data_IF_295742571941
#
_entry.id   IF_295742571941
#
_cell.length_a   1.000
_cell.length_b   1.000
_cell.length_c   1.000
_cell.angle_alpha   90.00
_cell.angle_beta   90.00
_cell.angle_gamma   90.00
#
_symmetry.space_group_name_H-M   'P 1'
#
loop_
_entity.id
_entity.type
_entity.pdbx_description
1 polymer ?
#
# COMPACT_ATOMS: atom_id res chain seq x y z
N UNK A 1 -7.00 18.84 1.58
CA UNK A 1 -7.31 17.77 2.51
C UNK A 1 -8.67 18.11 3.35
N UNK A 2 -9.02 18.33 3.71
CA UNK A 2 -10.23 18.57 4.49
C UNK A 2 -11.70 18.32 3.65
N UNK A 3 -11.55 18.28 2.34
CA UNK A 3 -12.35 18.09 1.12
C UNK A 3 -12.01 16.77 1.27
N UNK A 4 -11.76 16.14 1.29
CA UNK A 4 -11.36 14.79 1.15
C UNK A 4 -11.66 13.79 2.49
N UNK A 5 -11.56 14.64 3.64
CA UNK A 5 -11.76 13.56 4.83
C UNK A 5 -13.06 13.33 4.96
N UNK A 6 -13.74 15.21 4.38
CA UNK A 6 -15.46 15.13 4.53
C UNK A 6 -16.26 13.85 3.71
N UNK A 7 -15.58 13.06 2.98
CA UNK A 7 -15.85 11.99 2.19
C UNK A 7 -15.76 10.60 2.17
N UNK A 8 -15.23 10.69 3.12
CA UNK A 8 -14.63 9.22 3.85
C UNK A 8 -15.84 8.45 4.33
N UNK A 9 -17.00 8.40 4.47
CA UNK A 9 -17.87 7.71 5.04
C UNK A 9 -18.61 6.75 3.56
N UNK A 10 -18.32 7.60 2.56
CA UNK A 10 -18.68 7.02 1.12
C UNK A 10 -17.56 5.95 0.10
N UNK A 11 -16.87 5.88 0.74
CA UNK A 11 -15.61 5.14 0.11
C UNK A 11 -15.78 3.64 0.25
N UNK A 12 -16.07 3.01 -1.19
CA UNK A 12 -16.49 1.75 -1.34
C UNK A 12 -15.12 0.65 -1.99
N UNK A 13 -14.08 1.17 -2.33
CA UNK A 13 -13.02 1.07 -3.25
C UNK A 13 -12.25 0.39 -2.75
N UNK A 14 -11.66 -0.94 -2.24
CA UNK A 14 -10.37 -0.72 -1.14
C UNK A 14 -9.43 0.03 -1.44
N UNK A 15 -8.64 0.47 -3.16
CA UNK A 15 -8.20 1.36 -3.45
C UNK A 15 -7.87 2.48 -3.17
N UNK A 16 -8.97 3.02 -3.27
CA UNK A 16 -9.23 4.50 -2.45
C UNK A 16 -8.91 4.72 -1.18
N UNK A 17 -9.61 4.03 -0.22
CA UNK A 17 -9.36 3.90 1.29
C UNK A 17 -8.41 3.82 1.40
N UNK A 18 -7.24 2.64 0.82
CA UNK A 18 -5.89 2.60 1.30
C UNK A 18 -5.43 3.87 0.63
N UNK A 19 -5.40 4.23 -0.53
CA UNK A 19 -4.91 5.92 -0.76
C UNK A 19 -5.10 6.50 0.65
N UNK A 20 -6.19 6.74 1.03
CA UNK A 20 -6.53 7.54 1.73
C UNK A 20 -6.13 7.85 3.01
N UNK A 21 -5.97 6.55 3.68
CA UNK A 21 -5.52 5.88 4.75
C UNK A 21 -3.57 6.47 4.89
N UNK A 22 -3.38 6.16 3.35
CA UNK A 22 -1.71 6.75 3.05
C UNK A 22 -1.78 8.18 3.55
N UNK A 23 -2.51 9.07 2.76
CA UNK A 23 -2.84 10.05 2.49
C UNK A 23 -2.66 11.23 3.97
N UNK A 24 -3.82 10.50 5.16
CA UNK A 24 -3.84 10.89 6.79
C UNK A 24 -2.72 9.99 7.26
N UNK A 25 -2.08 9.32 7.31
CA UNK A 25 -1.21 8.95 7.61
C UNK A 25 0.41 9.30 7.66
N UNK A 26 1.00 10.19 6.12
CA UNK A 26 1.67 10.58 5.24
C UNK A 26 1.96 12.17 6.28
N UNK A 27 0.41 12.74 6.38
CA UNK A 27 0.67 14.31 6.49
C UNK A 27 -0.31 14.59 8.14
N UNK A 28 -0.67 13.40 8.44
CA UNK A 28 -0.95 13.59 9.96
C UNK A 28 -0.04 14.66 10.80
N UNK A 29 0.55 15.48 10.47
CA UNK A 29 1.39 16.55 11.41
C UNK A 29 0.33 17.55 11.22
N UNK A 30 -0.70 18.05 9.93
CA UNK A 30 -1.63 18.82 9.10
C UNK A 30 -2.98 18.00 9.16
N UNK A 31 -3.00 17.03 9.84
CA UNK A 31 -4.60 16.52 10.16
C UNK A 31 -4.51 16.66 11.28
N UNK A 32 -5.44 17.63 11.74
CA UNK A 32 -5.85 17.42 13.62
C UNK A 32 -6.53 16.27 14.17
N UNK A 33 -7.62 15.99 13.34
CA UNK A 33 -8.65 15.07 14.10
C UNK A 33 -7.87 13.07 12.88
N UNK A 34 -6.59 13.46 13.01
CA UNK A 34 -6.09 11.85 12.02
C UNK A 34 -6.11 10.40 12.85
N UNK A 35 -5.96 10.93 13.72
CA UNK A 35 -6.41 10.15 15.29
C UNK A 35 -7.82 9.36 15.06
N UNK A 36 -8.74 9.93 15.37
CA UNK A 36 -9.86 9.74 15.05
C UNK A 36 -10.53 9.42 13.44
N UNK A 37 -10.13 9.87 13.09
CA UNK A 37 -10.19 9.10 11.30
C UNK A 37 -9.53 7.90 11.34
N UNK A 38 -8.35 7.77 11.89
CA UNK A 38 -7.46 6.29 11.64
C UNK A 38 -8.27 4.96 12.44
N UNK A 39 -8.82 5.76 13.65
CA UNK A 39 -9.56 4.89 14.28
C UNK A 39 -10.79 4.12 14.29
N UNK A 40 -11.25 5.10 13.25
CA UNK A 40 -12.83 4.61 12.80
C UNK A 40 -12.39 3.28 11.31
N UNK A 41 -11.48 3.72 10.90
CA UNK A 41 -10.87 2.38 10.17
C UNK A 41 -10.27 0.97 10.67
N UNK A 42 -10.17 1.52 12.02
CA UNK A 42 -9.81 0.19 12.70
C UNK A 42 -10.80 -0.78 13.33
N UNK A 43 -12.21 -0.02 13.51
CA UNK A 43 -13.36 -0.86 14.05
C UNK A 43 -13.67 -1.96 13.41
N UNK A 44 -13.01 -1.92 11.62
CA UNK A 44 -13.71 -3.06 10.74
C UNK A 44 -12.55 -3.97 10.32
N UNK A 45 -11.12 -3.54 10.93
CA UNK A 45 -10.00 -3.60 10.52
C UNK A 45 -9.94 -5.36 9.86
N UNK A 46 -10.57 -6.58 10.27
CA UNK A 46 -10.78 -8.02 9.93
C UNK A 46 -11.35 -8.05 8.36
N UNK A 47 -12.19 -7.34 8.75
CA UNK A 47 -13.20 -6.65 7.23
C UNK A 47 -12.89 -6.37 6.18
N UNK A 48 -11.96 -5.95 6.48
CA UNK A 48 -10.65 -4.81 5.63
C UNK A 48 -10.44 -5.49 4.34
N UNK A 49 -9.95 -5.31 3.44
CA UNK A 49 -8.93 -5.49 2.11
C UNK A 49 -7.13 -5.62 3.06
N UNK A 50 -6.28 -7.01 2.56
CA UNK A 50 -5.11 -7.08 3.12
C UNK A 50 -4.60 -5.75 3.05
N UNK A 51 -4.75 -4.88 1.70
CA UNK A 51 -4.21 -3.79 1.25
C UNK A 51 -4.41 -2.51 2.07
N UNK A 52 -5.90 -2.29 2.62
CA UNK A 52 -5.96 -1.77 3.68
C UNK A 52 -5.25 -1.73 4.43
N UNK A 53 -5.21 -3.19 5.27
CA UNK A 53 -4.99 -3.51 6.62
C UNK A 53 -3.38 -2.93 6.60
N UNK A 54 -2.97 -3.14 5.76
CA UNK A 54 -1.46 -2.60 5.63
C UNK A 54 -0.86 -1.32 5.88
N UNK A 55 -1.86 -0.79 5.08
CA UNK A 55 -1.82 1.03 4.90
C UNK A 55 -1.81 1.48 6.71
N UNK A 56 -3.29 0.60 6.91
CA UNK A 56 -3.79 1.28 8.37
C UNK A 56 -2.73 1.01 9.55
N UNK A 57 -2.33 -0.30 9.22
CA UNK A 57 -0.67 -0.82 10.35
C UNK A 57 0.85 0.61 10.13
N UNK A 58 0.78 0.99 8.62
CA UNK A 58 1.84 1.73 8.32
C UNK A 58 1.50 3.47 9.06
N UNK A 59 -0.23 3.59 8.53
CA UNK A 59 -0.44 4.86 8.74
C UNK A 59 -0.57 5.20 10.13
N UNK A 60 -0.76 3.99 10.91
CA UNK A 60 -1.08 4.49 12.50
C UNK A 60 0.18 4.72 13.35
N UNK A 61 1.35 3.73 12.68
CA UNK A 61 2.37 3.51 13.07
C UNK A 61 3.72 5.32 12.71
N UNK A 62 3.27 5.86 11.79
CA UNK A 62 3.40 6.88 11.39
C UNK A 62 3.26 8.33 12.20
N UNK A 63 1.17 7.96 12.82
CA UNK A 63 0.62 8.68 13.01
C UNK A 63 1.55 8.56 14.79
N UNK A 64 1.76 7.83 15.21
CA UNK A 64 2.59 7.59 16.10
C UNK A 64 3.53 7.86 16.61
N UNK A 65 4.58 7.66 15.75
CA UNK A 65 6.09 8.27 15.43
C UNK A 65 5.96 9.93 15.42
N UNK A 66 5.05 10.44 15.30
CA UNK A 66 4.91 11.94 15.08
C UNK A 66 4.11 12.61 16.44
N UNK A 67 2.89 11.82 16.73
CA UNK A 67 2.23 12.16 18.72
C UNK A 67 1.96 11.20 19.11
N UNK A 68 3.53 11.35 19.70
CA UNK A 68 3.33 9.67 20.36
C UNK A 68 2.02 9.77 21.78
N UNK A 69 2.32 10.87 22.74
CA UNK A 69 1.62 11.28 23.71
C UNK A 69 -0.16 10.68 23.53
N UNK A 70 -0.66 11.16 22.11
CA UNK A 70 -1.96 10.96 21.76
C UNK A 70 -2.47 9.38 21.06
N UNK A 71 -1.48 9.05 20.82
CA UNK A 71 -1.97 7.38 20.00
C UNK A 71 -1.18 6.35 20.47
N UNK A 72 -0.82 6.42 21.56
CA UNK A 72 -0.27 4.76 21.78
C UNK A 72 -1.19 4.28 22.55
N UNK A 73 -2.43 4.06 22.64
CA UNK A 73 -3.33 2.70 22.69
C UNK A 73 -4.17 2.56 21.42
N UNK A 74 -4.25 3.17 20.00
CA UNK A 74 -4.26 3.49 18.59
C UNK A 74 -3.31 2.80 18.18
N UNK A 75 -2.09 2.79 18.65
CA UNK A 75 -0.53 1.47 18.08
C UNK A 75 -0.86 0.58 18.53
N UNK A 76 -0.90 0.13 20.01
CA UNK A 76 -1.12 -1.09 20.29
C UNK A 76 -1.98 -1.48 20.03
N UNK A 77 -3.66 -1.39 19.87
CA UNK A 77 -4.56 -1.63 19.37
C UNK A 77 -3.86 -2.50 17.51
N UNK A 78 -3.72 -1.49 16.83
CA UNK A 78 -3.38 -2.26 15.16
C UNK A 78 -2.21 -2.89 15.62
N UNK A 79 -1.14 -3.12 16.88
CA UNK A 79 0.28 -4.07 16.63
C UNK A 79 -0.75 -5.20 17.07
N UNK A 80 -1.42 -5.47 18.11
CA UNK A 80 -2.45 -6.76 18.45
C UNK A 80 -3.02 -6.99 17.18
N UNK A 81 -3.82 -6.48 16.34
CA UNK A 81 -4.64 -7.07 15.45
C UNK A 81 -4.04 -7.64 14.23
N UNK A 82 -2.94 -6.75 14.34
CA UNK A 82 -1.87 -7.13 12.90
C UNK A 82 -1.17 -8.52 13.14
N UNK A 83 -0.72 -8.71 14.97
CA UNK A 83 -0.07 -9.62 14.91
C UNK A 83 -0.40 -10.93 16.10
N UNK A 84 -1.47 -10.49 16.50
CA UNK A 84 -2.29 -11.72 17.24
C UNK A 84 -3.74 -12.61 16.48
N UNK A 85 -4.26 -11.59 15.88
CA UNK A 85 -5.55 -12.07 15.10
C UNK A 85 -5.30 -11.91 13.67
N UNK A 86 -4.07 -12.07 13.52
CA UNK A 86 -3.98 -11.71 11.99
C UNK A 86 -3.68 -13.43 11.55
N UNK A 87 -4.02 -14.07 10.66
CA UNK A 87 -3.68 -15.29 9.56
C UNK A 87 -2.80 -14.75 8.47
N UNK A 88 -2.93 -13.36 7.65
CA UNK A 88 -2.02 -13.38 7.13
C UNK A 88 -0.45 -13.11 7.42
N UNK A 89 0.68 -13.76 6.76
CA UNK A 89 2.02 -13.67 7.67
C UNK A 89 2.47 -12.68 6.43
N UNK A 90 2.13 -11.78 5.67
CA UNK A 90 3.34 -10.55 5.28
C UNK A 90 2.35 -9.36 6.91
N UNK A 91 1.07 -9.24 6.69
CA UNK A 91 0.52 -8.35 7.69
C UNK A 91 1.31 -8.44 8.78
N UNK A 92 1.50 -9.64 9.39
CA UNK A 92 1.85 -10.46 10.38
C UNK A 92 3.22 -9.98 10.95
N UNK A 93 4.19 -10.53 9.57
CA UNK A 93 5.61 -10.06 9.96
C UNK A 93 6.05 -8.71 10.02
N UNK A 94 5.07 -7.96 8.93
CA UNK A 94 5.60 -6.35 9.29
C UNK A 94 5.06 -6.09 10.55
N UNK A 95 3.61 -6.15 11.22
CA UNK A 95 3.53 -5.88 12.44
C UNK A 95 4.42 -6.43 13.29
N UNK A 96 5.26 -7.77 13.54
CA UNK A 96 6.48 -7.77 14.45
C UNK A 96 7.33 -6.83 14.25
N UNK A 97 7.66 -6.13 12.60
CA UNK A 97 9.32 -5.80 12.42
C UNK A 97 8.30 -4.06 13.47
N UNK A 98 7.41 -3.81 13.21
CA UNK A 98 7.34 -2.43 13.60
C UNK A 98 7.00 -2.79 15.17
N UNK A 99 6.24 -3.07 15.58
CA UNK A 99 6.95 -3.77 17.03
C UNK A 99 7.83 -3.57 17.82
N UNK A 100 8.54 -4.61 17.34
CA UNK A 100 10.17 -4.42 17.82
C UNK A 100 10.88 -3.20 17.24
N UNK A 101 10.68 -2.59 16.09
CA UNK A 101 11.42 -1.09 15.90
C UNK A 101 10.99 -0.42 16.59
N UNK A 102 9.74 -0.42 17.31
CA UNK A 102 9.21 0.80 18.14
C UNK A 102 9.81 0.41 19.58
N UNK A 103 9.71 -0.90 20.03
CA UNK A 103 10.35 -1.12 20.94
C UNK A 103 11.41 -0.94 21.68
N UNK A 104 12.57 -1.06 20.63
CA UNK A 104 13.84 -1.18 20.71
C UNK A 104 14.48 0.18 20.72
N UNK A 105 13.90 0.69 19.79
CA UNK A 105 14.56 2.78 19.63
C UNK A 105 13.54 3.00 19.00
N UNK A 106 12.92 4.08 18.88
CA UNK A 106 11.53 4.62 19.04
C UNK A 106 12.23 6.34 18.06
N UNK A 107 13.30 6.57 18.36
CA UNK A 107 14.28 7.73 17.65
C UNK A 107 14.71 7.21 16.38
N UNK A 108 15.14 5.66 16.65
CA UNK A 108 15.50 4.77 15.11
C UNK A 108 14.36 4.82 14.42
N UNK A 109 13.54 4.36 15.27
CA UNK A 109 12.03 4.37 14.67
C UNK A 109 11.55 5.24 13.58
N UNK A 110 11.65 6.54 14.16
CA UNK A 110 11.58 7.46 13.33
C UNK A 110 12.74 7.74 12.04
N UNK A 111 13.91 7.64 11.96
CA UNK A 111 15.06 7.73 10.92
C UNK A 111 14.54 6.84 9.71
N UNK A 112 14.12 5.11 10.00
CA UNK A 112 13.55 4.34 9.38
C UNK A 112 12.09 4.81 8.61
N UNK A 113 11.24 5.09 9.48
CA UNK A 113 9.42 4.70 8.89
C UNK A 113 9.48 6.04 8.21
N UNK A 114 10.10 7.72 8.99
CA UNK A 114 9.81 8.43 8.24
C UNK A 114 11.03 9.70 7.27
N UNK A 115 11.85 8.15 7.10
CA UNK A 115 12.96 8.67 5.83
C UNK A 115 12.35 9.43 5.05
N UNK A 116 12.86 10.03 4.03
CA UNK A 116 12.93 10.76 2.93
C UNK A 116 12.91 9.95 1.74
N UNK A 117 11.67 9.88 0.99
CA UNK A 117 11.72 8.88 -0.17
C UNK A 117 11.89 9.47 -1.37
N UNK A 118 12.89 9.15 -1.86
CA UNK A 118 12.99 9.47 -3.62
C UNK A 118 12.05 9.89 -4.00
N UNK A 119 11.91 11.00 -5.62
CA UNK A 119 11.01 10.77 -6.32
C UNK A 119 10.33 9.58 -6.86
N UNK A 120 9.21 9.75 -7.22
CA UNK A 120 8.89 7.86 -7.84
C UNK A 120 9.19 8.07 -9.25
N UNK A 121 10.07 7.73 -9.71
CA UNK A 121 9.78 7.84 -11.28
C UNK A 121 8.66 7.86 -12.36
N UNK A 122 8.08 8.04 -13.21
CA UNK A 122 7.21 8.49 -14.24
C UNK A 122 6.98 7.29 -15.11
N UNK A 123 7.28 6.06 -15.06
CA UNK A 123 7.48 4.41 -16.06
C UNK A 123 6.74 3.45 -15.97
N UNK A 124 5.59 4.31 -15.64
CA UNK A 124 4.05 4.00 -15.50
C UNK A 124 3.02 2.97 -17.13
N UNK A 125 3.74 3.84 -17.71
CA UNK A 125 3.14 3.68 -19.31
C UNK A 125 3.82 2.64 -20.28
N UNK A 126 5.74 2.67 -19.98
CA UNK A 126 6.44 2.27 -20.55
C UNK A 126 6.40 0.87 -20.95
N UNK A 127 6.26 0.42 -22.60
CA UNK A 127 6.58 -1.14 -21.96
C UNK A 127 7.66 -1.02 -22.37
N UNK A 128 8.37 -2.46 -22.01
CA UNK A 128 9.73 -2.92 -21.87
C UNK A 128 10.39 -3.20 -22.99
N UNK A 129 11.55 -2.51 -23.06
CA UNK A 129 12.07 -2.11 -24.14
C UNK A 129 12.36 -3.65 -25.09
N UNK A 130 12.73 -4.62 -24.66
CA UNK A 130 12.94 -5.98 -25.07
C UNK A 130 11.15 -6.65 -25.57
N UNK A 131 10.26 -5.71 -24.83
CA UNK A 131 9.10 -6.78 -25.60
C UNK A 131 8.32 -5.73 -26.54
N UNK A 132 9.24 -4.35 -26.56
CA UNK A 132 8.73 -3.28 -27.58
C UNK A 132 9.42 -3.88 -28.48
N UNK A 133 11.11 -4.45 -28.48
CA UNK A 133 11.39 -4.82 -30.47
C UNK A 133 10.92 -5.68 -30.77
N UNK A 134 10.29 -6.88 -29.74
CA UNK A 134 9.52 -7.78 -29.82
C UNK A 134 8.15 -7.30 -30.93
N UNK A 135 7.44 -6.55 -30.23
CA UNK A 135 5.95 -6.35 -30.50
C UNK A 135 6.15 -5.10 -31.96
N UNK A 136 7.46 -4.35 -32.47
CA UNK A 136 8.47 -4.08 -33.77
C UNK A 136 7.84 -4.82 -34.55
N UNK A 137 8.94 -6.26 -34.79
CA UNK A 137 8.84 -7.19 -35.76
C UNK A 137 6.86 -7.83 -36.27
N UNK A 138 6.07 -7.37 -35.20
CA UNK A 138 4.86 -7.81 -35.17
C UNK A 138 3.69 -6.54 -35.50
N UNK A 139 3.97 -5.60 -36.23
CA UNK A 139 3.53 -4.27 -36.44
C UNK A 139 2.41 -5.01 -37.91
N UNK A 140 1.00 -5.03 -37.34
CA UNK A 140 0.03 -4.99 -38.95
C UNK A 140 -0.73 -6.56 -38.42
N UNK A 141 -0.22 -7.14 -36.96
CA UNK A 141 -0.97 -8.08 -36.39
C UNK A 141 -1.65 -8.49 -35.21
N UNK A 142 -2.26 -9.03 -35.13
CA UNK A 142 -2.79 -8.99 -33.74
C UNK A 142 -1.81 -8.67 -32.14
N UNK A 143 -0.97 -9.19 -32.23
CA UNK A 143 -0.03 -8.60 -31.14
C UNK A 143 0.27 -7.44 -31.46
N UNK A 144 0.92 -6.56 -32.20
CA UNK A 144 0.50 -5.14 -31.78
C UNK A 144 -1.04 -3.77 -31.51
N UNK A 145 -1.77 -5.26 -32.39
CA UNK A 145 -2.80 -4.97 -31.17
C UNK A 145 -3.60 -4.95 -29.73
N UNK A 146 -3.20 -6.04 -29.35
CA UNK A 146 -2.80 -6.18 -27.99
C UNK A 146 -1.67 -5.96 -27.46
N UNK A 147 -0.89 -5.94 -27.58
CA UNK A 147 0.36 -5.07 -26.94
C UNK A 147 0.98 -6.12 -26.01
N UNK A 148 0.81 -7.36 -26.81
CA UNK A 148 0.83 -8.96 -26.01
C UNK A 148 2.23 -9.84 -26.82
N UNK A 149 3.00 -10.67 -26.89
CA UNK A 149 3.12 -11.29 -27.63
C UNK A 149 2.50 -12.17 -27.86
N UNK A 150 2.61 -12.96 -28.83
CA UNK A 150 1.68 -13.78 -29.60
C UNK A 150 1.92 -15.51 -29.06
N UNK A 151 2.51 -15.25 -28.12
CA UNK A 151 2.27 -16.48 -27.19
C UNK A 151 1.40 -16.83 -26.02
N UNK A 152 1.02 -14.75 -25.73
CA UNK A 152 -0.15 -14.73 -24.83
C UNK A 152 -1.66 -14.93 -25.23
N UNK A 153 -1.80 -15.06 -26.72
CA UNK A 153 -3.08 -14.67 -26.82
C UNK A 153 -3.19 -15.92 -28.30
N UNK A 154 -2.58 -16.63 -28.27
CA UNK A 154 -2.82 -17.32 -29.81
C UNK A 154 -2.39 -19.43 -28.83
N UNK A 155 -3.03 -20.05 -28.05
CA UNK A 155 -2.91 -21.37 -28.15
C UNK A 155 -2.74 -22.26 -28.86
N UNK A 156 -1.48 -22.85 -28.70
CA UNK A 156 -0.98 -24.14 -30.06
C UNK A 156 0.25 -23.81 -30.59
N UNK A 157 0.96 -22.88 -30.26
CA UNK A 157 2.29 -22.83 -30.98
C UNK A 157 2.99 -23.43 -29.71
N UNK A 158 2.92 -24.48 -29.38
CA UNK A 158 4.28 -25.47 -28.72
C UNK A 158 4.78 -25.91 -30.38
N UNK A 159 5.64 -25.00 -30.43
CA UNK A 159 7.17 -25.24 -31.52
C UNK A 159 6.78 -26.34 -33.00
N UNK A 160 6.42 -25.55 -34.00
CA UNK A 160 6.59 -26.23 -35.27
C UNK A 160 8.42 -25.67 -35.68
N UNK A 161 8.95 -26.57 -34.77
CA UNK A 161 10.21 -26.78 -34.77
C UNK A 161 10.65 -27.63 -36.28
N UNK A 162 10.30 -27.27 -37.61
CA UNK A 162 10.62 -27.91 -39.02
C UNK A 162 9.96 -29.14 -39.31
#
# INVERSE_FOLDING_TARGET
IATLCENLDSLDEPEARAAMIWIVGEYAERIDNADELLESFLEGFHDESTQVQLQLLTAIVKLFLKKPTETQELVQQVLSLATQDSDNPDLRDRGYIYWRLLSTDPVAAKEVVLAEKPLISEETDLIEPTLLDELICYIGTLASVYHKPPSAFVEGSRGIIH
#
